data_IF_630818215144
#
_entry.id   IF_630818215144
#
_cell.length_a   1.000
_cell.length_b   1.000
_cell.length_c   1.000
_cell.angle_alpha   90.00
_cell.angle_beta   90.00
_cell.angle_gamma   90.00
#
_symmetry.space_group_name_H-M   'P 1'
#
loop_
_entity.id
_entity.type
_entity.pdbx_description
1 polymer ?
#
# COMPACT_ATOMS: atom_id res chain seq x y z
N UNK A 1 -4.77 -4.26 22.57
CA UNK A 1 -4.08 -4.33 20.95
C UNK A 1 -3.39 -2.87 20.32
N UNK A 2 -2.55 -2.30 19.88
CA UNK A 2 -2.48 -1.36 19.11
C UNK A 2 -2.09 -1.76 17.90
N UNK A 3 -2.98 -1.40 17.01
CA UNK A 3 -2.35 -1.45 15.37
C UNK A 3 -1.65 -0.12 14.98
N UNK A 4 -0.65 0.06 14.11
CA UNK A 4 0.07 1.06 13.51
C UNK A 4 -0.20 0.80 12.28
N UNK A 5 -0.89 1.60 11.17
CA UNK A 5 -0.08 1.79 10.02
C UNK A 5 0.75 2.66 9.68
N UNK A 6 1.61 1.70 8.66
CA UNK A 6 2.15 2.37 7.87
C UNK A 6 2.88 2.59 6.83
N UNK A 7 2.56 3.64 6.08
CA UNK A 7 2.58 3.86 4.22
C UNK A 7 3.97 3.51 3.53
N UNK A 8 3.81 3.00 2.87
CA UNK A 8 5.19 2.90 2.00
C UNK A 8 5.86 4.30 1.50
N UNK A 9 7.39 4.12 1.41
CA UNK A 9 8.00 5.08 0.75
C UNK A 9 7.61 5.61 -0.87
N UNK A 10 7.90 6.77 -1.32
CA UNK A 10 7.59 7.22 -2.50
C UNK A 10 8.10 6.18 -3.97
N UNK A 11 7.11 5.94 -4.43
CA UNK A 11 7.27 4.83 -5.25
C UNK A 11 7.87 5.54 -6.71
N UNK A 12 8.82 4.46 -7.60
CA UNK A 12 9.30 5.02 -8.73
C UNK A 12 8.92 5.73 -9.62
N UNK A 13 7.11 5.28 -10.00
CA UNK A 13 6.55 5.58 -10.91
C UNK A 13 6.40 7.21 -10.29
N UNK A 14 6.79 7.61 -10.00
CA UNK A 14 6.62 9.37 -9.51
C UNK A 14 7.34 10.21 -9.93
N UNK A 15 8.47 9.23 -10.51
CA UNK A 15 9.74 10.38 -11.20
C UNK A 15 9.59 9.94 -12.36
N UNK A 16 9.41 8.36 -12.89
CA UNK A 16 9.11 7.77 -14.30
C UNK A 16 8.68 8.58 -15.16
N UNK A 17 7.57 9.05 -15.29
CA UNK A 17 6.59 9.57 -16.30
C UNK A 17 5.76 8.29 -16.61
N UNK A 18 5.89 7.31 -15.92
CA UNK A 18 5.15 6.21 -16.55
C UNK A 18 4.55 4.88 -15.16
N UNK A 19 3.63 4.99 -15.59
CA UNK A 19 2.85 3.87 -14.25
C UNK A 19 2.85 2.85 -14.23
N UNK A 20 3.82 2.48 -13.87
CA UNK A 20 4.06 0.59 -13.45
C UNK A 20 3.10 -0.16 -12.01
N UNK A 21 2.98 -0.97 -12.59
CA UNK A 21 2.47 -2.34 -12.24
C UNK A 21 2.95 -2.54 -10.68
N UNK A 22 4.39 -2.58 -10.43
CA UNK A 22 4.95 -3.39 -9.33
C UNK A 22 6.13 -2.27 -9.24
N UNK A 23 6.32 -1.04 -8.76
CA UNK A 23 7.12 0.12 -8.95
C UNK A 23 8.42 -0.43 -7.54
N UNK A 24 9.35 -0.10 -7.61
CA UNK A 24 10.29 -0.13 -5.90
C UNK A 24 10.11 1.54 -5.83
N UNK A 25 11.24 1.54 -4.49
CA UNK A 25 10.94 2.75 -3.76
C UNK A 25 12.25 4.06 -4.66
N UNK A 26 11.69 5.36 -4.82
CA UNK A 26 13.10 6.31 -5.09
C UNK A 26 14.00 6.00 -4.00
N UNK A 27 15.15 6.69 -4.37
CA UNK A 27 15.89 7.41 -3.54
C UNK A 27 15.39 7.85 -2.06
N UNK A 28 14.28 9.02 -2.54
CA UNK A 28 13.72 9.85 -1.16
C UNK A 28 12.82 8.63 -0.44
N UNK A 29 12.11 7.59 -1.37
CA UNK A 29 11.59 6.87 -0.43
C UNK A 29 12.07 5.53 0.23
N UNK A 30 12.82 5.47 -0.09
CA UNK A 30 14.36 4.86 1.10
C UNK A 30 14.91 5.42 1.91
N UNK A 31 14.99 6.74 1.84
CA UNK A 31 15.00 7.90 3.29
C UNK A 31 14.10 8.12 4.21
N UNK A 32 12.75 7.76 3.26
CA UNK A 32 11.56 7.95 4.18
C UNK A 32 11.29 7.05 4.93
N UNK A 33 11.64 5.45 4.50
CA UNK A 33 11.33 4.24 5.05
C UNK A 33 12.46 4.46 6.08
N UNK A 34 13.44 4.39 6.38
CA UNK A 34 14.39 4.44 7.43
C UNK A 34 14.18 5.74 8.37
N UNK A 35 13.93 6.45 7.68
CA UNK A 35 12.82 7.77 9.14
C UNK A 35 12.13 7.11 9.69
N UNK A 36 10.94 6.45 8.72
CA UNK A 36 9.92 5.37 9.55
C UNK A 36 10.26 4.33 10.34
N UNK A 37 11.12 3.59 10.22
CA UNK A 37 11.81 2.24 11.07
C UNK A 37 12.36 3.10 12.41
N UNK A 38 13.55 4.01 12.12
CA UNK A 38 14.06 4.91 13.25
C UNK A 38 12.87 5.58 14.59
N UNK A 39 11.46 5.22 14.06
CA UNK A 39 10.59 6.01 15.20
C UNK A 39 10.02 4.62 16.13
N UNK A 40 10.47 3.67 15.94
CA UNK A 40 10.35 2.43 16.45
C UNK A 40 11.51 1.90 17.34
N UNK A 41 11.70 1.48 18.74
CA UNK A 41 12.73 0.96 19.56
C UNK A 41 12.55 -0.76 18.93
N UNK A 42 13.75 -1.17 18.47
CA UNK A 42 14.30 -2.31 18.87
C UNK A 42 13.00 -3.56 19.66
N UNK A 43 12.38 -4.64 18.99
CA UNK A 43 11.67 -5.07 19.29
C UNK A 43 10.12 -4.82 20.19
N UNK A 44 9.59 -3.34 19.52
CA UNK A 44 8.75 -2.65 20.45
C UNK A 44 7.40 -3.48 19.77
N UNK A 45 7.30 -3.75 18.11
CA UNK A 45 6.68 -4.55 17.66
C UNK A 45 6.48 -5.91 17.84
N UNK A 46 5.29 -6.33 18.16
CA UNK A 46 5.01 -7.75 18.07
C UNK A 46 4.92 -8.41 16.62
N UNK A 47 4.45 -8.16 15.85
CA UNK A 47 4.48 -8.21 14.69
C UNK A 47 3.92 -7.49 13.54
N UNK A 48 4.91 -7.62 12.80
CA UNK A 48 4.67 -6.60 11.43
C UNK A 48 4.15 -7.49 10.27
N UNK A 49 3.07 -6.73 9.42
CA UNK A 49 2.95 -7.79 8.91
C UNK A 49 3.02 -6.46 7.33
N UNK A 50 2.94 -7.45 6.07
CA UNK A 50 3.91 -6.45 4.94
C UNK A 50 3.05 -7.21 3.70
N UNK A 51 2.68 -6.40 2.68
CA UNK A 51 2.22 -6.69 1.43
C UNK A 51 3.78 -7.22 0.71
N UNK A 52 3.12 -8.24 0.00
CA UNK A 52 4.55 -8.55 -1.38
C UNK A 52 4.98 -7.84 -2.46
N UNK A 53 4.37 -6.32 -2.26
CA UNK A 53 4.77 -4.98 -3.16
C UNK A 53 6.32 -5.08 -3.30
N UNK A 54 6.83 -4.69 -4.27
CA UNK A 54 8.35 -4.25 -4.04
C UNK A 54 8.28 -3.08 -3.49
N UNK A 55 7.57 -1.92 -3.42
CA UNK A 55 7.72 -0.55 -2.59
C UNK A 55 7.63 -0.99 -1.15
N UNK A 56 6.48 -1.48 -1.07
CA UNK A 56 6.00 -2.70 0.66
C UNK A 56 7.45 -2.94 1.31
N UNK A 57 7.73 -4.31 0.24
CA UNK A 57 8.85 -4.98 0.52
C UNK A 57 10.34 -4.36 0.57
N UNK A 58 10.88 -2.99 0.10
CA UNK A 58 11.76 -2.55 0.50
C UNK A 58 11.54 -1.11 1.37
N UNK A 59 10.60 -0.78 1.88
CA UNK A 59 9.94 0.00 3.24
C UNK A 59 10.21 -0.72 4.11
N UNK A 60 9.55 -2.20 4.35
CA UNK A 60 10.30 -2.99 5.24
C UNK A 60 11.82 -2.97 5.99
N UNK A 61 12.67 -3.15 4.83
CA UNK A 61 14.08 -3.11 4.97
C UNK A 61 14.79 -2.22 6.14
N UNK A 62 14.12 -1.06 6.36
CA UNK A 62 15.16 -0.74 7.52
C UNK A 62 14.31 -1.21 9.02
N UNK A 63 13.13 -1.42 8.74
CA UNK A 63 12.48 -2.19 9.98
C UNK A 63 13.17 -3.51 10.64
N UNK A 64 13.39 -4.59 9.46
CA UNK A 64 14.56 -5.54 9.49
C UNK A 64 15.77 -5.41 10.07
N UNK A 65 16.72 -4.05 9.24
CA UNK A 65 17.77 -4.12 9.81
C UNK A 65 17.79 -3.34 11.40
N UNK A 66 16.63 -2.58 11.68
CA UNK A 66 16.70 -1.89 13.34
C UNK A 66 16.06 -2.99 14.27
N UNK A 67 15.62 -4.41 13.72
CA UNK A 67 15.60 -5.48 14.39
C UNK A 67 13.86 -5.02 15.30
N UNK A 68 13.36 -4.15 14.76
CA UNK A 68 12.15 -3.02 15.25
C UNK A 68 10.84 -4.18 15.80
N UNK A 69 10.65 -5.55 14.80
CA UNK A 69 9.93 -6.46 15.10
C UNK A 69 10.13 -7.95 15.70
N UNK A 70 9.38 -8.49 16.16
CA UNK A 70 9.46 -9.77 16.98
C UNK A 70 9.72 -10.73 15.87
N UNK A 71 8.46 -10.56 15.12
CA UNK A 71 8.02 -11.41 14.15
C UNK A 71 7.27 -10.87 13.03
N UNK A 72 8.09 -11.03 11.75
CA UNK A 72 7.47 -10.72 10.10
C UNK A 72 6.72 -11.58 9.52
N UNK A 73 5.28 -10.89 9.11
CA UNK A 73 4.98 -11.82 8.24
C UNK A 73 4.54 -11.14 6.69
N UNK A 74 4.57 -12.04 5.90
CA UNK A 74 3.81 -11.41 4.28
C UNK A 74 2.49 -11.99 4.07
N UNK A 75 1.92 -11.12 3.73
CA UNK A 75 0.23 -11.39 2.99
C UNK A 75 -0.28 -10.99 1.80
N UNK A 76 -0.77 -11.83 0.96
CA UNK A 76 -1.26 -11.46 -0.14
C UNK A 76 -2.22 -10.95 -0.07
N UNK A 77 -3.16 -10.95 0.66
CA UNK A 77 -4.22 -10.04 0.80
C UNK A 77 -4.05 -8.99 1.09
N UNK A 78 -2.74 -8.24 2.12
CA UNK A 78 -2.22 -6.93 1.83
C UNK A 78 -2.26 -6.19 0.39
N UNK A 79 -2.06 -6.84 -0.21
CA UNK A 79 -1.47 -6.26 -1.44
C UNK A 79 -3.48 -4.80 -1.91
N UNK A 80 -2.19 -3.63 -2.10
CA UNK A 80 -3.13 -2.76 -2.96
C UNK A 80 -4.23 -3.08 -4.17
N UNK A 81 -5.45 -2.77 -3.52
CA UNK A 81 -6.37 -3.76 -4.93
C UNK A 81 -5.74 -2.53 -6.48
N UNK A 82 -6.30 -3.23 -7.35
CA UNK A 82 -6.23 -2.72 -8.81
C UNK A 82 -7.55 -3.25 -8.97
N UNK A 83 -8.49 -1.87 -9.92
CA UNK A 83 -9.47 -2.83 -10.61
C UNK A 83 -8.82 -2.67 -11.68
N UNK A 84 -9.78 -2.78 -12.91
CA UNK A 84 -9.83 -3.09 -14.12
C UNK A 84 -9.44 -1.75 -14.95
N UNK A 85 -10.10 -0.34 -14.40
CA UNK A 85 -9.58 1.12 -14.42
C UNK A 85 -8.29 1.22 -14.17
N UNK A 86 -7.75 0.68 -13.22
CA UNK A 86 -6.34 1.00 -12.88
C UNK A 86 -5.05 0.11 -13.36
N UNK A 87 -5.49 -1.24 -13.84
CA UNK A 87 -4.62 -1.84 -14.59
C UNK A 87 -4.71 -0.96 -15.95
N UNK A 88 -5.31 -0.19 -16.54
CA UNK A 88 -5.49 0.15 -18.01
C UNK A 88 -4.34 1.26 -17.96
N UNK A 89 -4.25 1.96 -16.67
CA UNK A 89 -3.16 3.32 -16.43
C UNK A 89 -1.79 2.79 -16.39
N UNK A 90 -1.36 1.11 -16.94
CA UNK A 90 -0.04 1.24 -17.24
C UNK A 90 0.57 1.93 -17.86
N UNK A 91 1.65 2.36 -18.41
CA UNK A 91 2.61 2.71 -19.37
C UNK A 91 1.73 3.95 -19.92
N UNK A 92 0.66 4.56 -19.03
CA UNK A 92 0.45 6.03 -19.30
C UNK A 92 0.96 7.26 -18.10
N UNK A 93 1.01 8.51 -19.38
CA UNK A 93 1.64 9.73 -18.40
C UNK A 93 1.56 10.08 -16.83
N UNK A 94 2.33 10.78 -16.66
CA UNK A 94 1.68 11.31 -14.88
C UNK A 94 0.94 11.71 -15.45
N UNK A 95 0.58 12.81 -16.07
CA UNK A 95 -0.54 13.50 -16.62
C UNK A 95 -1.91 13.08 -16.70
N UNK A 96 -2.14 12.10 -17.07
CA UNK A 96 -2.96 10.94 -17.92
C UNK A 96 -3.57 10.71 -16.47
N UNK A 97 -2.94 9.68 -15.50
CA UNK A 97 -3.08 8.91 -13.99
C UNK A 97 -3.56 10.58 -13.62
N UNK A 98 -3.43 11.54 -13.24
CA UNK A 98 -3.24 12.72 -12.34
C UNK A 98 -5.19 13.07 -12.95
N UNK A 99 -5.21 13.31 -14.22
CA UNK A 99 -6.27 13.67 -14.71
C UNK A 99 -7.34 12.35 -14.39
N UNK A 100 -7.07 11.09 -14.44
CA UNK A 100 -8.07 9.98 -14.15
C UNK A 100 -8.52 9.82 -12.96
N UNK A 101 -7.78 10.36 -11.68
CA UNK A 101 -7.96 10.05 -10.24
C UNK A 101 -8.58 11.55 -9.95
N UNK A 102 -8.22 13.00 -10.28
CA UNK A 102 -8.84 14.00 -10.54
C UNK A 102 -10.49 13.74 -11.14
N UNK A 103 -10.77 13.15 -11.60
CA UNK A 103 -12.11 12.58 -11.92
C UNK A 103 -13.02 11.79 -11.38
N UNK A 104 -11.81 10.87 -10.89
CA UNK A 104 -12.44 9.83 -10.00
C UNK A 104 -12.72 10.55 -8.99
N UNK A 105 -12.15 11.32 -8.39
CA UNK A 105 -12.36 11.85 -6.82
C UNK A 105 -13.52 12.75 -6.75
N UNK A 106 -13.37 13.24 -8.33
CA UNK A 106 -14.83 14.30 -8.09
C UNK A 106 -16.24 13.63 -8.28
N UNK A 107 -16.53 12.68 -7.97
CA UNK A 107 -17.49 11.87 -7.74
C UNK A 107 -18.28 12.41 -6.06
N UNK A 108 -19.63 11.97 -6.29
CA UNK A 108 -20.25 12.13 -5.50
C UNK A 108 -20.33 10.74 -4.44
N UNK A 109 -20.91 10.13 -3.20
CA UNK A 109 -20.71 9.38 -2.29
C UNK A 109 -21.42 8.50 -3.12
N UNK A 110 -22.92 9.03 -3.46
CA UNK A 110 -23.30 8.11 -4.36
C UNK A 110 -23.17 7.74 -5.53
N UNK A 111 -22.62 8.34 -6.53
CA UNK A 111 -22.08 8.14 -7.79
C UNK A 111 -20.92 7.19 -7.59
N UNK A 112 -20.30 7.07 -6.45
CA UNK A 112 -19.06 6.52 -6.19
C UNK A 112 -19.64 4.89 -5.63
N UNK A 113 -20.75 4.92 -4.87
CA UNK A 113 -20.99 3.45 -4.01
C UNK A 113 -21.71 2.44 -5.40
N UNK A 114 -22.38 3.26 -6.15
CA UNK A 114 -22.98 2.17 -7.35
C UNK A 114 -22.25 1.94 -8.31
N UNK A 115 -20.82 2.85 -9.00
CA UNK A 115 -19.55 2.55 -10.18
C UNK A 115 -18.78 1.31 -9.06
N UNK A 116 -18.70 0.94 -11.07
CA UNK A 116 -17.74 -0.55 -10.79
C UNK A 116 -16.20 -0.28 -9.62
N UNK A 117 -15.80 0.71 -9.68
CA UNK A 117 -14.74 1.17 -8.62
C UNK A 117 -15.33 0.66 -7.44
N UNK A 118 -16.23 1.86 -7.04
CA UNK A 118 -17.01 1.64 -5.84
C UNK A 118 -17.30 0.41 -5.14
N UNK A 119 -17.72 -0.55 -6.32
CA UNK A 119 -18.39 -1.58 -5.63
C UNK A 119 -17.34 -2.75 -5.30
N UNK A 120 -16.26 -2.86 -5.96
CA UNK A 120 -14.87 -3.45 -6.18
C UNK A 120 -14.08 -3.23 -4.59
N UNK A 121 -14.52 -2.11 -4.27
CA UNK A 121 -13.67 -1.32 -3.00
C UNK A 121 -14.21 -1.99 -1.68
N UNK A 122 -15.25 -1.78 -1.93
CA UNK A 122 -16.50 -2.55 -0.71
C UNK A 122 -16.53 -3.92 -0.47
N UNK A 123 -15.94 -4.60 -1.67
CA UNK A 123 -15.99 -5.89 -1.72
C UNK A 123 -14.66 -6.52 -1.49
N UNK A 124 -13.34 -5.43 -1.34
CA UNK A 124 -12.31 -5.37 -1.11
C UNK A 124 -11.74 -5.50 0.33
N UNK A 125 -12.46 -4.05 0.75
CA UNK A 125 -12.96 -3.57 2.17
C UNK A 125 -13.00 -5.02 3.27
N UNK A 126 -13.95 -5.59 2.62
CA UNK A 126 -14.90 -7.07 3.64
C UNK A 126 -13.85 -7.99 3.53
N UNK A 127 -13.32 -8.24 2.14
CA UNK A 127 -12.08 -8.91 2.49
C UNK A 127 -10.89 -8.74 3.28
N UNK A 128 -10.73 -7.75 3.21
CA UNK A 128 -9.42 -6.94 4.31
C UNK A 128 -9.63 -7.53 5.53
N UNK A 129 -11.10 -7.19 6.14
CA UNK A 129 -11.56 -7.13 7.02
C UNK A 129 -11.96 -8.66 7.52
N UNK A 130 -12.22 -9.54 6.60
CA UNK A 130 -12.12 -10.84 7.31
C UNK A 130 -11.38 -11.25 7.97
N UNK A 131 -9.93 -11.00 6.74
CA UNK A 131 -8.58 -11.89 6.49
C UNK A 131 -8.01 -11.30 8.16
N UNK A 132 -8.31 -10.57 8.52
CA UNK A 132 -7.76 -9.13 9.70
C UNK A 132 -7.89 -10.05 10.91
N UNK A 133 -9.66 -10.22 11.10
CA UNK A 133 -10.05 -10.89 12.08
C UNK A 133 -10.05 -12.39 12.15
N UNK A 134 -9.76 -13.38 11.18
CA UNK A 134 -8.66 -14.45 11.08
C UNK A 134 -7.26 -14.59 11.75
N UNK A 135 -7.22 -13.52 11.20
CA UNK A 135 -5.19 -13.91 11.66
C UNK A 135 -5.66 -13.22 13.43
N UNK A 136 -6.09 -12.66 13.63
CA UNK A 136 -6.41 -11.91 15.09
C UNK A 136 -6.64 -12.96 16.40
N UNK A 137 -7.35 -13.51 15.52
CA UNK A 137 -8.38 -14.96 16.21
C UNK A 137 -7.21 -16.31 16.45
N UNK A 138 -6.02 -16.58 15.76
CA UNK A 138 -4.72 -17.27 15.41
C UNK A 138 -3.78 -16.98 16.27
#
# INVERSE_FOLDING_TARGET
MEIVLIRHGQPEWMLNDEYTRNPGLTELGVIQAKKSANQFPKGSIDQLWVSPLNRTAQTLIPFEENEVAKEIKTFEWLKEMEDKEEVALYGKSTDEIMNFFEKRNSQTFEEWSVSNHGVYMQDFAKNIITNLEKELKS
#
